data_IF_395097290784
#
_entry.id   IF_395097290784
#
_cell.length_a   1.000
_cell.length_b   1.000
_cell.length_c   1.000
_cell.angle_alpha   90.00
_cell.angle_beta   90.00
_cell.angle_gamma   90.00
#
_symmetry.space_group_name_H-M   'P 1'
#
loop_
_entity.id
_entity.type
_entity.pdbx_description
1 polymer ?
#
# COMPACT_ATOMS: atom_id res chain seq x y z
N UNK A 1 -6.56 16.82 -18.51
CA UNK A 1 -5.08 16.35 -18.42
C UNK A 1 -4.20 17.69 -18.05
N UNK A 2 -3.29 18.25 -17.47
CA UNK A 2 -2.38 19.41 -16.87
C UNK A 2 -0.98 19.00 -17.88
N UNK A 3 -1.11 19.15 -19.18
CA UNK A 3 0.55 19.50 -19.98
C UNK A 3 0.70 20.51 -19.77
N UNK A 4 0.59 21.40 -19.11
CA UNK A 4 1.33 22.74 -18.68
C UNK A 4 2.66 22.56 -17.61
N UNK A 5 3.25 23.10 -17.69
CA UNK A 5 4.40 23.60 -16.77
C UNK A 5 5.30 24.43 -17.30
N UNK A 6 5.58 25.37 -16.08
CA UNK A 6 6.52 26.65 -15.89
C UNK A 6 7.88 26.22 -17.05
N UNK A 7 7.59 27.36 -17.88
CA UNK A 7 8.55 27.35 -19.39
C UNK A 7 10.26 27.43 -18.53
N UNK A 8 11.53 26.94 -18.84
CA UNK A 8 12.65 27.00 -17.91
C UNK A 8 13.32 28.47 -17.88
N UNK A 9 12.81 28.78 -19.62
CA UNK A 9 13.60 29.85 -20.07
C UNK A 9 13.00 31.50 -19.12
N UNK A 10 11.82 30.83 -19.63
CA UNK A 10 10.98 32.36 -19.25
C UNK A 10 9.76 32.53 -18.03
N UNK A 11 9.58 31.34 -17.37
CA UNK A 11 8.38 31.22 -16.14
C UNK A 11 7.35 31.22 -17.13
N UNK A 12 6.84 31.44 -17.85
CA UNK A 12 5.51 31.61 -18.43
C UNK A 12 5.39 30.03 -18.51
N UNK A 13 3.99 30.18 -18.81
CA UNK A 13 3.16 28.47 -18.38
C UNK A 13 3.51 28.14 -20.56
N UNK A 14 4.56 26.53 -20.35
CA UNK A 14 4.05 26.04 -21.39
C UNK A 14 3.70 25.01 -21.32
N UNK A 15 2.95 24.36 -22.37
CA UNK A 15 2.52 23.45 -22.99
C UNK A 15 3.32 21.84 -23.16
N UNK A 16 3.43 20.95 -22.94
CA UNK A 16 3.87 19.88 -23.24
C UNK A 16 3.97 19.25 -25.25
N UNK A 17 3.08 19.64 -25.76
CA UNK A 17 2.24 19.79 -27.06
C UNK A 17 3.13 21.01 -27.89
N UNK A 18 2.80 21.89 -27.75
CA UNK A 18 2.76 23.67 -28.03
C UNK A 18 3.80 24.23 -27.93
N UNK A 19 4.72 23.49 -26.58
CA UNK A 19 5.88 24.73 -26.28
C UNK A 19 4.54 25.53 -25.63
N UNK A 20 6.35 27.12 -25.26
CA UNK A 20 5.98 28.09 -24.50
C UNK A 20 5.61 29.20 -25.19
N UNK A 21 4.18 29.48 -24.96
CA UNK A 21 3.95 30.58 -25.59
C UNK A 21 3.79 31.84 -25.25
N UNK A 22 4.61 32.20 -24.15
CA UNK A 22 5.65 33.33 -23.65
C UNK A 22 7.25 33.70 -24.66
N UNK A 23 7.74 32.46 -24.75
CA UNK A 23 8.84 32.83 -25.03
C UNK A 23 9.44 32.12 -26.68
N UNK A 24 8.35 31.53 -26.89
CA UNK A 24 7.86 30.39 -28.55
C UNK A 24 8.92 29.47 -28.09
N UNK A 25 9.89 29.39 -27.44
CA UNK A 25 10.74 27.82 -27.13
C UNK A 25 9.75 26.64 -27.43
N UNK A 26 10.36 25.43 -28.35
CA UNK A 26 9.40 24.34 -28.15
C UNK A 26 9.21 23.52 -26.81
N UNK A 27 8.67 22.38 -26.75
CA UNK A 27 8.23 21.70 -25.19
C UNK A 27 9.78 21.22 -25.25
N UNK A 28 9.89 21.22 -23.96
CA UNK A 28 11.48 20.99 -23.07
C UNK A 28 10.90 19.79 -23.09
N UNK A 29 12.03 18.63 -23.16
CA UNK A 29 11.81 17.08 -23.36
C UNK A 29 12.07 16.38 -21.84
N UNK A 30 12.37 17.44 -20.93
CA UNK A 30 13.21 16.68 -19.45
C UNK A 30 12.10 17.24 -18.61
N UNK A 31 11.13 18.58 -19.12
CA UNK A 31 10.37 18.90 -18.32
C UNK A 31 8.85 17.85 -18.69
N UNK A 32 8.62 18.09 -19.96
CA UNK A 32 7.40 16.74 -20.53
C UNK A 32 7.76 15.14 -19.53
N UNK A 33 9.33 14.49 -19.48
CA UNK A 33 9.41 13.44 -18.54
C UNK A 33 9.01 13.64 -16.79
N UNK A 34 9.01 14.88 -16.14
CA UNK A 34 8.65 14.92 -15.17
C UNK A 34 7.17 14.69 -14.64
N UNK A 35 6.64 16.05 -15.45
CA UNK A 35 5.01 15.46 -15.43
C UNK A 35 4.61 14.24 -15.61
N UNK A 36 5.02 13.14 -16.62
CA UNK A 36 4.89 11.93 -16.66
C UNK A 36 5.39 11.25 -15.64
N UNK A 37 6.41 11.65 -14.99
CA UNK A 37 6.98 10.57 -13.51
C UNK A 37 5.69 10.77 -12.44
N UNK A 38 5.59 11.89 -12.56
CA UNK A 38 4.95 12.56 -11.56
C UNK A 38 3.42 12.10 -11.65
N UNK A 39 2.73 12.03 -12.95
CA UNK A 39 1.41 11.49 -12.33
C UNK A 39 1.49 9.56 -12.29
N UNK A 40 2.74 8.96 -12.86
CA UNK A 40 3.12 7.78 -12.57
C UNK A 40 3.40 7.28 -10.83
N UNK A 41 4.03 8.24 -10.52
CA UNK A 41 4.29 7.84 -8.81
C UNK A 41 2.77 8.49 -8.18
N UNK A 42 1.97 9.73 -8.20
CA UNK A 42 0.35 9.16 -8.20
C UNK A 42 -0.12 8.06 -8.02
N UNK A 43 -0.65 7.75 -9.17
CA UNK A 43 -1.13 6.23 -9.67
C UNK A 43 -0.47 5.29 -8.57
N UNK A 44 0.90 5.15 -8.44
CA UNK A 44 1.53 3.88 -7.95
C UNK A 44 1.32 3.96 -6.11
N UNK A 45 1.36 5.46 -5.77
CA UNK A 45 1.08 5.99 -4.22
C UNK A 45 -0.54 5.20 -4.12
N UNK A 46 -1.62 5.15 -4.96
CA UNK A 46 -2.55 5.30 -4.90
C UNK A 46 -2.75 3.87 -4.62
N UNK A 47 -1.81 2.94 -5.36
CA UNK A 47 -2.26 1.46 -5.30
C UNK A 47 -1.50 1.16 -3.95
N UNK A 48 0.19 1.64 -3.97
CA UNK A 48 0.35 1.35 -2.24
C UNK A 48 -0.21 1.41 -1.42
N UNK A 49 -1.63 2.77 -1.08
CA UNK A 49 -2.20 2.74 -0.25
C UNK A 49 -3.53 1.87 0.03
N UNK A 50 -3.59 1.53 -1.13
CA UNK A 50 -4.89 0.61 -1.55
C UNK A 50 -3.75 -0.94 -0.94
N UNK A 51 -2.91 -1.17 -1.31
CA UNK A 51 -2.31 -2.28 -1.17
C UNK A 51 -2.33 -2.26 0.70
N UNK A 52 -1.68 -1.49 0.98
CA UNK A 52 -2.04 -1.43 2.89
C UNK A 52 -3.01 -1.26 3.34
N UNK A 53 -4.09 -0.77 3.01
CA UNK A 53 -5.67 -0.66 3.68
C UNK A 53 -5.74 -2.68 3.27
N UNK A 54 -5.29 -3.47 2.49
CA UNK A 54 -5.54 -4.43 2.03
C UNK A 54 -5.08 -5.32 3.05
N UNK A 55 -3.79 -5.53 2.97
CA UNK A 55 -2.73 -5.81 4.29
C UNK A 55 -3.50 -5.57 5.57
N UNK A 56 -3.71 -4.19 6.46
CA UNK A 56 -4.02 -4.17 7.77
C UNK A 56 -5.49 -5.02 7.38
N UNK A 57 -6.10 -5.07 7.25
CA UNK A 57 -7.32 -5.94 6.96
C UNK A 57 -6.97 -7.34 7.02
N UNK A 58 -6.17 -7.93 6.25
CA UNK A 58 -5.80 -9.31 6.89
C UNK A 58 -5.53 -9.71 7.57
N UNK A 59 -4.45 -8.55 8.49
CA UNK A 59 -3.86 -9.18 9.42
C UNK A 59 -4.71 -9.01 10.57
N UNK A 60 -6.03 -8.10 10.69
CA UNK A 60 -7.10 -8.22 11.73
C UNK A 60 -8.01 -8.95 11.04
N UNK A 61 -8.00 -10.04 10.61
CA UNK A 61 -8.64 -10.87 10.19
C UNK A 61 -8.16 -11.99 10.96
N UNK A 62 -6.54 -11.98 10.59
CA UNK A 62 -5.94 -13.51 10.66
C UNK A 62 -5.88 -13.47 12.60
N UNK A 63 -5.67 -12.42 13.09
CA UNK A 63 -5.68 -12.03 14.46
C UNK A 63 -6.85 -12.60 15.36
N UNK A 64 -8.12 -12.00 14.67
CA UNK A 64 -9.35 -12.45 15.16
C UNK A 64 -9.37 -13.82 14.95
N UNK A 65 -9.29 -14.50 13.88
CA UNK A 65 -9.48 -16.44 13.43
C UNK A 65 -8.66 -16.90 14.79
N UNK A 66 -7.24 -16.74 14.75
CA UNK A 66 -6.35 -17.08 15.93
C UNK A 66 -6.76 -17.39 17.24
N UNK A 67 -7.48 -15.91 17.62
CA UNK A 67 -8.22 -15.53 18.74
C UNK A 67 -9.57 -16.61 18.79
N UNK A 68 -10.49 -16.70 18.01
CA UNK A 68 -11.77 -17.61 18.37
C UNK A 68 -11.25 -19.46 18.48
N UNK A 69 -10.07 -19.59 17.56
CA UNK A 69 -9.55 -21.13 17.38
C UNK A 69 -9.22 -21.30 18.90
N UNK A 70 -8.30 -20.19 19.67
CA UNK A 70 -7.63 -20.54 21.00
C UNK A 70 -9.03 -20.19 22.25
N UNK A 71 -9.79 -19.80 21.89
CA UNK A 71 -11.35 -20.11 22.48
C UNK A 71 -11.83 -20.94 22.67
N UNK A 72 -12.35 -21.69 21.20
CA UNK A 72 -12.46 -22.73 21.10
C UNK A 72 -11.68 -24.40 21.22
N UNK A 73 -10.12 -24.15 21.67
CA UNK A 73 -9.36 -24.99 22.05
C UNK A 73 -8.90 -25.01 23.31
N UNK A 74 -9.38 -23.76 24.34
CA UNK A 74 -10.06 -23.23 25.47
C UNK A 74 -11.21 -24.79 25.84
N UNK A 75 -12.54 -24.33 25.29
CA UNK A 75 -13.55 -24.92 25.81
C UNK A 75 -13.20 -26.36 25.33
N UNK A 76 -12.79 -26.55 24.28
CA UNK A 76 -12.46 -28.58 24.01
C UNK A 76 -11.75 -28.79 25.19
N UNK A 77 -10.66 -28.19 25.58
CA UNK A 77 -9.50 -28.99 26.90
C UNK A 77 -10.85 -28.99 27.98
N UNK A 78 -11.41 -27.93 28.39
CA UNK A 78 -12.35 -27.74 29.28
C UNK A 78 -13.11 -29.18 29.78
N UNK A 79 -13.87 -28.97 28.13
CA UNK A 79 -14.77 -30.60 28.17
C UNK A 79 -14.02 -31.45 28.26
N UNK A 80 -12.60 -32.03 27.93
CA UNK A 80 -11.74 -33.04 28.19
C UNK A 80 -10.40 -32.86 29.26
N UNK A 81 -10.94 -32.68 30.07
CA UNK A 81 -9.95 -32.56 31.41
C UNK A 81 -8.74 -33.62 31.06
N UNK A 82 -7.29 -33.59 30.78
CA UNK A 82 -6.62 -34.93 31.08
C UNK A 82 -6.72 -35.38 32.43
N UNK A 83 -6.98 -36.38 32.23
CA UNK A 83 -6.78 -37.70 33.26
C UNK A 83 -5.67 -37.29 34.12
N UNK A 84 -5.31 -37.57 35.29
CA UNK A 84 -4.13 -37.65 36.06
C UNK A 84 -3.34 -38.74 35.49
N UNK A 85 -2.48 -38.81 35.03
CA UNK A 85 -1.28 -39.87 35.17
C UNK A 85 -0.65 -40.36 36.02
N UNK A 86 -1.34 -40.84 36.96
CA UNK A 86 -0.91 -41.97 38.38
C UNK A 86 0.25 -42.50 37.60
N UNK A 87 1.95 -42.18 37.97
CA UNK A 87 2.91 -43.21 38.31
C UNK A 87 2.74 -44.23 38.38
N UNK A 88 3.00 -45.37 37.67
CA UNK A 88 2.72 -47.25 38.07
C UNK A 88 4.32 -47.25 39.13
N UNK A 89 3.58 -47.92 40.27
CA UNK A 89 4.69 -47.96 41.33
C UNK A 89 5.87 -48.78 40.81
N UNK A 90 6.78 -48.38 40.78
CA UNK A 90 8.80 -48.67 40.17
C UNK A 90 8.63 -50.11 41.39
N UNK A 91 9.35 -51.01 40.58
CA UNK A 91 9.89 -52.40 40.93
C UNK A 91 10.19 -52.39 42.44
#
# INVERSE_FOLDING_TARGET
>A
MNNAYPCPACGASANLGTGCTGCGRPPHPGAAEVIRLDREIVVLDGEVARARQAYDGLVARLAALRQRRNDVAAAVRAEFPPRPVIPAPGP
#
